data_IF_622419070551
#
_entry.id   IF_622419070551
#
_cell.length_a   1.000
_cell.length_b   1.000
_cell.length_c   1.000
_cell.angle_alpha   90.00
_cell.angle_beta   90.00
_cell.angle_gamma   90.00
#
_symmetry.space_group_name_H-M   'P 1'
#
loop_
_entity.id
_entity.type
_entity.pdbx_description
1 polymer ?
#
# COMPACT_ATOMS: atom_id res chain seq x y z
N UNK A 1 -12.25 28.06 -7.77
CA UNK A 1 -11.88 29.68 -7.50
C UNK A 1 -10.84 29.83 -8.66
N UNK A 2 -11.50 30.10 -9.83
CA UNK A 2 -10.91 30.43 -11.32
C UNK A 2 -9.87 31.86 -10.69
N UNK A 3 -8.58 31.57 -10.84
CA UNK A 3 -7.90 32.86 -11.37
C UNK A 3 -7.96 33.77 -12.89
N UNK A 4 -9.02 34.54 -12.76
CA UNK A 4 -9.02 35.28 -14.36
C UNK A 4 -8.19 36.27 -14.11
N UNK A 5 -7.45 36.17 -15.17
CA UNK A 5 -6.50 37.81 -15.43
C UNK A 5 -6.95 37.51 -17.25
N UNK A 6 -7.44 38.67 -17.42
CA UNK A 6 -8.11 38.95 -18.69
C UNK A 6 -6.88 39.72 -19.08
N UNK A 7 -5.61 39.35 -19.96
CA UNK A 7 -5.47 40.24 -21.24
C UNK A 7 -5.48 39.51 -22.46
N UNK A 8 -6.14 40.74 -23.78
CA UNK A 8 -6.11 39.98 -24.82
C UNK A 8 -5.42 39.57 -25.52
N UNK A 9 -5.32 38.46 -26.34
CA UNK A 9 -4.39 37.60 -26.90
C UNK A 9 -4.87 36.00 -27.37
N UNK A 10 -4.79 35.79 -28.09
CA UNK A 10 -5.42 34.13 -28.75
C UNK A 10 -5.27 34.11 -27.61
N UNK A 11 -7.24 32.51 -27.11
CA UNK A 11 -6.49 31.68 -26.33
C UNK A 11 -6.04 30.21 -27.55
N UNK A 12 -4.78 30.27 -27.14
CA UNK A 12 -4.17 28.67 -27.81
C UNK A 12 -4.53 27.37 -27.22
N UNK A 13 -6.02 26.84 -27.12
CA UNK A 13 -6.28 26.11 -26.17
C UNK A 13 -5.23 25.02 -27.08
N UNK A 14 -4.37 24.93 -26.51
CA UNK A 14 -3.24 23.52 -26.61
C UNK A 14 -4.42 22.13 -26.69
N UNK A 15 -4.52 21.59 -27.88
CA UNK A 15 -5.46 20.21 -27.45
C UNK A 15 -4.38 19.58 -26.24
N UNK A 16 -5.26 18.88 -25.39
CA UNK A 16 -4.96 18.36 -24.34
C UNK A 16 -4.88 17.06 -25.22
N UNK A 17 -3.39 16.49 -25.02
CA UNK A 17 -2.94 15.27 -25.85
C UNK A 17 -4.16 13.91 -24.90
N UNK A 18 -4.72 13.52 -25.60
CA UNK A 18 -5.32 12.31 -24.43
C UNK A 18 -3.94 11.10 -24.89
N UNK A 19 -3.93 11.01 -23.34
CA UNK A 19 -3.11 10.05 -23.06
C UNK A 19 -3.89 9.01 -23.57
N UNK A 20 -3.24 7.21 -24.64
CA UNK A 20 -4.04 6.19 -24.23
C UNK A 20 -4.28 5.62 -23.00
N UNK A 21 -5.31 4.71 -23.00
CA UNK A 21 -5.52 3.97 -22.42
C UNK A 21 -4.78 2.98 -22.31
N UNK A 22 -3.75 2.59 -21.20
CA UNK A 22 -2.82 1.28 -21.17
C UNK A 22 -4.07 -0.05 -21.28
N UNK A 23 -3.42 -1.22 -22.06
CA UNK A 23 -4.17 -2.18 -22.52
C UNK A 23 -3.26 -3.45 -22.10
N UNK A 24 -4.31 -4.05 -21.00
CA UNK A 24 -3.95 -5.08 -20.05
C UNK A 24 -4.10 -6.75 -21.25
N UNK A 25 -3.46 -7.72 -21.04
CA UNK A 25 -4.10 -9.06 -22.12
C UNK A 25 -5.46 -9.16 -21.04
N UNK A 26 -5.90 -9.58 -22.47
CA UNK A 26 -7.76 -10.02 -21.79
C UNK A 26 -7.93 -10.82 -20.84
N UNK A 27 -6.88 -11.66 -20.42
CA UNK A 27 -7.31 -12.35 -19.02
C UNK A 27 -6.93 -11.45 -17.79
N UNK A 28 -7.04 -10.24 -17.84
CA UNK A 28 -6.45 -9.38 -16.90
C UNK A 28 -7.48 -8.26 -16.96
N UNK A 29 -7.00 -7.22 -15.55
CA UNK A 29 -7.82 -6.31 -15.05
C UNK A 29 -7.29 -5.48 -14.62
N UNK A 30 -8.14 -4.21 -13.89
CA UNK A 30 -7.38 -3.45 -13.06
C UNK A 30 -8.30 -3.87 -11.70
N UNK A 31 -7.22 -3.77 -10.58
CA UNK A 31 -8.10 -4.26 -9.47
C UNK A 31 -9.05 -3.00 -8.58
N UNK A 32 -9.91 -3.02 -9.39
CA UNK A 32 -11.28 -2.23 -8.93
C UNK A 32 -11.05 -1.62 -7.45
N UNK A 33 -10.41 -2.96 -6.24
CA UNK A 33 -10.70 -1.75 -4.81
C UNK A 33 -9.04 -1.31 -4.39
N UNK A 34 -8.27 -0.36 -5.47
CA UNK A 34 -7.03 0.36 -5.26
C UNK A 34 -7.59 1.52 -4.52
N UNK A 35 -7.13 1.91 -3.67
CA UNK A 35 -7.45 3.63 -3.36
C UNK A 35 -6.03 4.55 -3.81
N UNK A 36 -5.28 4.10 -3.45
CA UNK A 36 -4.01 5.01 -3.51
C UNK A 36 -2.66 4.14 -4.25
N UNK A 37 -1.25 4.99 -4.16
CA UNK A 37 -0.37 4.39 -5.18
C UNK A 37 -0.01 4.69 -6.54
N UNK A 38 0.22 4.17 -6.91
CA UNK A 38 0.49 3.99 -8.62
C UNK A 38 -1.01 4.06 -9.38
N UNK A 39 -1.91 4.45 -9.86
CA UNK A 39 -3.27 4.29 -10.10
C UNK A 39 -3.72 4.25 -11.11
N UNK A 40 -4.08 4.06 -12.48
CA UNK A 40 -4.17 3.57 -13.79
C UNK A 40 -4.78 5.80 -14.15
N UNK A 41 -5.51 5.98 -13.27
CA UNK A 41 -5.89 7.23 -13.07
C UNK A 41 -4.86 8.85 -13.54
N UNK A 42 -3.72 8.21 -13.09
CA UNK A 42 -2.46 9.25 -12.57
C UNK A 42 -1.67 9.17 -14.00
N UNK A 43 -1.44 10.44 -14.21
CA UNK A 43 -0.56 10.54 -15.10
C UNK A 43 0.74 11.05 -15.07
N UNK A 44 2.00 11.00 -15.22
CA UNK A 44 2.72 11.25 -15.23
C UNK A 44 3.96 11.25 -16.50
N UNK A 45 4.20 12.25 -16.95
CA UNK A 45 4.98 12.68 -17.85
C UNK A 45 4.95 12.36 -19.32
N UNK A 46 3.58 12.38 -19.47
CA UNK A 46 2.92 11.71 -20.65
C UNK A 46 2.23 10.40 -21.02
N UNK A 47 2.89 9.47 -19.29
CA UNK A 47 2.16 8.40 -19.70
C UNK A 47 1.09 7.98 -18.07
N UNK A 48 0.44 7.10 -18.27
CA UNK A 48 -0.59 6.91 -17.08
C UNK A 48 0.46 5.59 -16.02
N UNK A 49 0.02 6.08 -15.00
CA UNK A 49 1.25 5.03 -14.29
C UNK A 49 0.66 3.34 -14.05
N UNK A 50 0.95 2.54 -14.41
CA UNK A 50 0.51 0.94 -14.26
C UNK A 50 0.25 0.88 -12.57
N UNK A 51 -1.14 0.47 -12.57
CA UNK A 51 -1.89 0.05 -11.43
C UNK A 51 -1.92 -0.92 -11.00
N UNK A 52 -2.48 -1.38 -9.61
CA UNK A 52 -2.69 -2.69 -9.41
C UNK A 52 -3.56 -3.74 -10.45
N UNK A 53 -3.01 -4.84 -10.54
CA UNK A 53 -3.93 -5.94 -11.49
C UNK A 53 -3.82 -6.94 -10.91
N UNK A 54 -5.45 -7.25 -11.71
CA UNK A 54 -5.60 -9.10 -11.04
C UNK A 54 -6.23 -9.88 -12.35
N UNK A 55 -5.85 -11.08 -12.38
CA UNK A 55 -6.12 -11.93 -13.27
C UNK A 55 -7.79 -12.65 -13.16
N UNK A 56 -8.89 -12.33 -14.08
CA UNK A 56 -9.98 -11.86 -13.66
C UNK A 56 -10.12 -13.45 -13.10
N UNK A 57 -10.97 -13.82 -12.08
CA UNK A 57 -11.27 -14.90 -11.12
C UNK A 57 -10.20 -15.31 -10.14
N UNK A 58 -8.97 -14.62 -10.28
CA UNK A 58 -8.05 -15.24 -9.00
C UNK A 58 -8.32 -14.40 -7.59
N UNK A 59 -7.90 -14.91 -6.48
CA UNK A 59 -7.59 -14.32 -5.16
C UNK A 59 -6.68 -13.71 -4.52
N UNK A 60 -6.03 -13.57 -6.31
CA UNK A 60 -4.41 -12.63 -5.97
C UNK A 60 -4.50 -11.60 -6.81
N UNK A 61 -3.22 -10.29 -6.22
CA UNK A 61 -3.35 -8.94 -7.03
C UNK A 61 -2.00 -9.15 -7.38
N UNK A 62 -1.58 -8.68 -8.80
CA UNK A 62 -0.18 -8.45 -9.43
C UNK A 62 -0.03 -7.07 -8.83
N UNK A 63 1.25 -6.04 -7.80
CA UNK A 63 1.38 -5.65 -7.76
C UNK A 63 3.11 -5.16 -8.63
N UNK A 64 3.05 -3.78 -9.26
CA UNK A 64 3.95 -3.42 -10.56
C UNK A 64 5.21 -3.38 -9.43
N UNK A 65 6.17 -3.79 -9.71
CA UNK A 65 7.33 -3.29 -8.69
C UNK A 65 8.17 -2.02 -9.30
N UNK A 66 8.31 -1.55 -8.00
CA UNK A 66 8.75 -0.28 -8.29
C UNK A 66 10.47 -0.17 -9.09
N UNK A 67 10.82 1.03 -9.73
CA UNK A 67 12.03 1.07 -10.14
C UNK A 67 12.92 0.94 -8.74
N UNK A 68 14.10 0.98 -9.01
CA UNK A 68 15.14 1.46 -8.04
C UNK A 68 15.00 0.67 -6.63
N UNK A 69 16.19 0.85 -6.10
CA UNK A 69 16.36 0.46 -4.57
C UNK A 69 14.26 -0.01 -3.99
N UNK A 70 13.77 1.37 -4.13
CA UNK A 70 12.47 0.86 -3.27
C UNK A 70 11.93 -0.24 -3.87
N UNK A 71 11.47 -0.72 -4.91
CA UNK A 71 11.31 -1.98 -5.55
C UNK A 71 12.06 -3.10 -5.05
N UNK A 72 13.43 -3.01 -5.17
CA UNK A 72 13.96 -4.13 -4.64
C UNK A 72 13.83 -4.31 -3.42
N UNK A 73 13.80 -3.40 -1.98
CA UNK A 73 13.86 -3.58 -0.72
C UNK A 73 12.54 -4.58 -0.56
N UNK A 74 11.53 -3.81 -1.57
CA UNK A 74 10.03 -4.41 -1.37
C UNK A 74 10.46 -5.55 -1.44
N UNK A 75 10.55 -6.61 -3.26
CA UNK A 75 10.49 -7.66 -3.38
C UNK A 75 11.74 -8.35 -2.24
N UNK A 76 12.80 -7.95 -1.55
CA UNK A 76 13.23 -8.72 -0.65
C UNK A 76 12.82 -8.86 0.52
N UNK A 77 12.10 -7.86 1.29
CA UNK A 77 10.96 -8.24 2.19
C UNK A 77 10.20 -9.50 1.87
N UNK A 78 9.50 -9.21 0.77
CA UNK A 78 8.24 -9.99 0.65
C UNK A 78 9.04 -11.53 0.67
N UNK A 79 10.05 -11.90 0.11
CA UNK A 79 10.63 -13.06 -0.27
C UNK A 79 11.37 -13.17 1.28
N UNK A 80 11.64 -12.76 2.23
CA UNK A 80 12.06 -12.73 3.26
C UNK A 80 11.30 -13.70 4.44
N UNK A 81 9.94 -12.87 4.14
CA UNK A 81 8.64 -13.25 4.60
C UNK A 81 8.15 -14.68 4.28
N UNK A 82 8.32 -14.74 3.01
CA UNK A 82 7.69 -16.16 2.35
C UNK A 82 8.84 -16.96 2.55
N UNK A 83 9.94 -16.89 2.91
CA UNK A 83 10.88 -18.17 3.45
C UNK A 83 10.19 -18.54 5.53
N UNK A 84 10.05 -17.44 5.52
CA UNK A 84 9.69 -17.25 7.29
C UNK A 84 8.31 -18.39 7.51
N UNK A 85 7.44 -18.21 6.17
CA UNK A 85 6.06 -18.94 6.60
C UNK A 85 6.26 -20.41 5.78
N UNK A 86 7.00 -20.59 4.68
CA UNK A 86 7.35 -22.17 4.30
C UNK A 86 8.19 -22.70 5.66
N UNK A 87 8.83 -21.96 6.26
CA UNK A 87 10.05 -22.89 7.26
C UNK A 87 8.78 -23.17 8.84
N UNK A 88 7.68 -22.62 8.77
CA UNK A 88 7.13 -22.66 9.57
C UNK A 88 5.31 -24.03 9.67
N UNK A 89 5.78 -23.62 8.19
CA UNK A 89 4.62 -24.96 7.84
C UNK A 89 4.93 -26.65 7.34
N UNK A 90 6.95 -26.43 6.97
CA UNK A 90 7.42 -27.86 6.84
C UNK A 90 7.35 -28.57 8.23
N UNK A 91 7.77 -28.52 9.13
CA UNK A 91 8.13 -29.58 10.45
C UNK A 91 9.43 -30.19 10.68
N UNK A 92 10.35 -29.85 9.49
CA UNK A 92 11.13 -30.94 9.15
C UNK A 92 12.39 -30.22 9.30
N UNK A 93 13.77 -30.38 9.92
CA UNK A 93 14.97 -30.44 9.72
C UNK A 93 15.87 -28.77 9.41
N UNK A 94 16.15 -28.47 10.41
CA UNK A 94 17.75 -27.56 10.72
C UNK A 94 18.03 -26.90 9.72
N UNK A 95 17.28 -26.19 8.55
CA UNK A 95 17.21 -25.02 8.17
C UNK A 95 17.62 -23.46 9.54
N UNK A 96 18.67 -23.17 9.31
CA UNK A 96 18.72 -22.17 10.40
C UNK A 96 18.05 -20.46 9.44
N UNK A 97 16.87 -19.99 10.26
CA UNK A 97 16.37 -18.93 9.02
C UNK A 97 17.13 -18.05 9.50
N UNK A 98 18.27 -17.94 10.22
CA UNK A 98 19.51 -16.96 10.31
C UNK A 98 20.64 -17.37 9.15
N UNK A 99 20.71 -18.11 8.35
CA UNK A 99 21.66 -18.49 7.08
C UNK A 99 20.56 -17.98 6.17
N UNK A 100 19.06 -17.69 5.51
CA UNK A 100 18.67 -17.13 4.81
C UNK A 100 18.67 -15.47 4.88
N UNK A 101 18.39 -15.00 6.45
CA UNK A 101 18.39 -13.82 6.34
C UNK A 101 20.10 -13.31 6.25
N UNK A 102 21.04 -14.09 6.46
CA UNK A 102 22.60 -13.98 6.06
C UNK A 102 22.84 -13.95 4.59
N UNK A 103 22.26 -14.84 4.15
CA UNK A 103 22.56 -14.73 2.83
C UNK A 103 21.44 -13.27 1.99
N UNK A 104 20.98 -12.64 2.06
CA UNK A 104 20.54 -11.49 1.66
C UNK A 104 20.92 -10.23 2.41
N UNK A 105 22.23 -10.48 3.56
CA UNK A 105 22.77 -9.48 3.77
C UNK A 105 22.06 -8.90 5.45
N UNK A 106 20.92 -9.52 5.69
CA UNK A 106 20.27 -8.38 7.16
C UNK A 106 20.42 -8.88 8.39
N UNK A 107 22.30 -9.12 8.71
CA UNK A 107 22.45 -9.87 9.69
C UNK A 107 21.86 -9.49 11.25
N UNK A 108 21.50 -8.70 11.18
CA UNK A 108 20.53 -8.05 12.73
C UNK A 108 19.20 -8.19 12.87
N UNK A 109 18.48 -8.70 11.49
CA UNK A 109 16.94 -9.06 11.30
C UNK A 109 16.80 -10.17 12.44
N UNK A 110 15.89 -10.44 13.16
CA UNK A 110 15.18 -11.07 14.54
C UNK A 110 14.09 -11.86 13.92
N UNK A 111 14.07 -13.09 13.70
CA UNK A 111 13.21 -14.15 13.09
C UNK A 111 11.76 -13.55 13.93
N UNK A 112 11.89 -13.34 15.67
CA UNK A 112 10.62 -13.09 15.69
C UNK A 112 10.01 -11.69 15.12
N UNK A 113 11.04 -10.57 15.16
CA UNK A 113 10.32 -9.79 13.93
C UNK A 113 9.57 -10.18 12.74
N UNK A 114 10.62 -10.83 12.10
CA UNK A 114 9.92 -11.33 10.98
C UNK A 114 8.97 -12.31 11.28
N UNK A 115 8.61 -13.21 11.68
CA UNK A 115 7.18 -13.63 12.00
C UNK A 115 6.07 -12.47 12.65
N UNK A 116 6.38 -11.87 13.39
CA UNK A 116 5.21 -10.78 13.84
C UNK A 116 4.70 -9.71 11.91
N UNK A 117 5.86 -9.70 11.61
CA UNK A 117 5.54 -9.36 9.84
C UNK A 117 4.81 -9.75 9.24
N UNK A 118 4.84 -11.31 9.20
CA UNK A 118 3.97 -12.10 8.36
C UNK A 118 3.06 -12.24 8.70
N UNK A 119 2.38 -11.81 10.12
CA UNK A 119 0.73 -11.74 10.19
C UNK A 119 0.71 -10.63 10.05
N UNK A 120 1.23 -9.64 9.38
CA UNK A 120 0.98 -8.10 9.45
C UNK A 120 0.95 -7.72 8.06
N UNK A 121 1.42 -8.73 6.99
CA UNK A 121 1.57 -8.50 5.72
C UNK A 121 0.21 -9.49 4.68
N UNK A 122 0.25 -8.94 3.33
CA UNK A 122 -0.30 -9.97 2.68
C UNK A 122 0.77 -11.23 2.06
N UNK A 123 0.08 -12.14 1.91
CA UNK A 123 0.36 -12.95 1.69
C UNK A 123 2.02 -13.17 -0.32
N UNK A 124 2.86 -13.45 -0.01
CA UNK A 124 3.60 -13.15 -1.01
C UNK A 124 3.67 -14.98 -2.16
N UNK A 125 3.67 -14.65 -3.40
CA UNK A 125 3.25 -16.23 -3.89
C UNK A 125 4.59 -16.01 -5.12
N UNK A 126 5.32 -15.24 -5.10
CA UNK A 126 6.40 -14.72 -6.10
C UNK A 126 6.61 -13.64 -7.11
N UNK A 127 6.88 -13.12 -7.89
CA UNK A 127 7.07 -12.74 -9.30
C UNK A 127 6.60 -13.59 -10.70
N UNK A 128 6.32 -12.24 -10.97
CA UNK A 128 5.67 -12.73 -12.61
C UNK A 128 6.06 -11.73 -13.58
N UNK A 129 6.74 -11.95 -14.59
CA UNK A 129 6.57 -10.16 -15.30
C UNK A 129 5.17 -10.54 -16.60
N UNK A 130 4.89 -9.36 -16.98
CA UNK A 130 3.67 -9.05 -17.69
C UNK A 130 3.97 -8.13 -18.97
N UNK A 131 3.47 -8.27 -20.12
CA UNK A 131 3.24 -7.65 -21.26
C UNK A 131 2.48 -6.51 -20.80
N UNK A 132 2.75 -5.77 -20.59
CA UNK A 132 1.44 -4.34 -20.95
C UNK A 132 2.28 -2.92 -21.95
N UNK A 133 1.27 -2.70 -22.83
CA UNK A 133 1.60 -2.19 -24.04
C UNK A 133 3.14 -2.20 -24.86
N UNK A 134 3.35 -3.42 -24.89
CA UNK A 134 4.31 -3.99 -25.44
C UNK A 134 5.91 -3.69 -24.54
N UNK A 135 5.25 -3.07 -23.25
CA UNK A 135 6.61 -3.29 -22.44
C UNK A 135 6.26 -4.15 -21.45
N UNK A 136 7.66 -5.26 -21.01
CA UNK A 136 7.87 -6.04 -19.72
C UNK A 136 7.90 -5.34 -18.76
N UNK A 137 6.77 -5.42 -17.25
CA UNK A 137 7.14 -5.35 -16.47
C UNK A 137 7.12 -5.98 -15.64
N UNK A 138 8.05 -6.41 -14.49
CA UNK A 138 8.08 -7.27 -12.92
C UNK A 138 6.53 -6.53 -12.31
N UNK A 139 6.25 -7.54 -11.45
CA UNK A 139 4.88 -8.00 -10.93
C UNK A 139 5.43 -8.84 -9.68
N UNK A 140 5.14 -8.59 -8.28
CA UNK A 140 4.83 -9.12 -7.21
C UNK A 140 3.04 -9.47 -7.50
N UNK A 141 3.19 -11.11 -7.15
CA UNK A 141 1.96 -11.80 -6.91
C UNK A 141 1.34 -11.51 -5.51
N UNK A 142 0.53 -10.84 -5.03
CA UNK A 142 -0.14 -10.88 -3.72
C UNK A 142 -1.15 -11.16 -3.76
N UNK A 143 -1.85 -11.82 -1.88
CA UNK A 143 -2.76 -12.26 -1.54
C UNK A 143 -3.71 -10.58 -2.24
N UNK A 144 -4.84 -10.98 -2.31
CA UNK A 144 -5.71 -10.47 -2.38
C UNK A 144 -6.18 -10.05 -0.85
N UNK A 145 -6.47 -9.39 -0.23
CA UNK A 145 -6.98 -8.81 0.88
C UNK A 145 -8.41 -8.74 1.42
N UNK A 146 -8.94 -8.75 0.04
CA UNK A 146 -10.28 -8.19 -0.14
C UNK A 146 -11.22 -9.51 -0.52
N UNK A 147 -10.92 -10.13 -1.32
CA UNK A 147 -11.36 -11.48 -1.75
C UNK A 147 -12.01 -12.11 -0.78
N UNK A 148 -11.50 -12.51 0.32
CA UNK A 148 -13.02 -12.97 1.41
C UNK A 148 -14.16 -12.35 1.76
N UNK A 149 -14.15 -11.21 1.27
CA UNK A 149 -15.13 -9.69 1.61
C UNK A 149 -16.15 -9.93 0.93
N UNK A 150 -17.56 -10.24 1.19
CA UNK A 150 -18.87 -10.02 0.44
C UNK A 150 -19.11 -8.21 0.23
N UNK A 151 -18.78 -7.36 0.75
CA UNK A 151 -18.77 -6.34 1.01
C UNK A 151 -17.98 -5.08 1.43
N UNK A 152 -16.19 -5.62 0.71
CA UNK A 152 -15.18 -4.78 1.53
C UNK A 152 -15.48 -3.48 2.08
N UNK A 153 -15.29 -2.48 2.62
CA UNK A 153 -14.82 -1.28 3.02
C UNK A 153 -13.63 -1.24 3.60
N UNK A 154 -12.77 -0.67 2.90
CA UNK A 154 -11.52 -0.35 2.80
C UNK A 154 -10.71 1.12 3.19
N UNK A 155 -9.75 1.06 4.16
CA UNK A 155 -9.63 2.64 4.31
C UNK A 155 -7.60 2.40 4.36
N UNK A 156 -7.20 3.45 3.24
CA UNK A 156 -5.47 3.21 3.66
C UNK A 156 -5.39 4.25 4.43
N UNK A 157 -4.36 3.97 5.30
CA UNK A 157 -4.00 4.77 6.05
C UNK A 157 -2.19 4.84 6.56
N UNK A 158 -2.04 5.71 5.94
CA UNK A 158 -0.19 6.22 5.66
C UNK A 158 0.49 6.01 7.19
N UNK A 159 1.36 5.76 7.72
CA UNK A 159 1.97 6.01 9.18
C UNK A 159 3.27 6.65 8.81
N UNK A 160 3.29 7.53 10.11
CA UNK A 160 4.54 8.30 10.32
C UNK A 160 4.62 9.91 10.20
N UNK A 161 5.37 10.36 11.18
CA UNK A 161 5.68 11.37 11.31
C UNK A 161 6.04 11.86 10.03
N UNK A 162 7.58 11.22 9.30
CA UNK A 162 7.89 11.38 8.31
C UNK A 162 7.67 10.42 7.03
N UNK A 163 7.60 10.29 6.24
CA UNK A 163 7.05 9.70 5.05
C UNK A 163 8.33 9.78 3.85
N UNK A 164 9.56 9.91 3.99
CA UNK A 164 10.81 10.07 3.18
C UNK A 164 11.34 9.26 3.98
N UNK A 165 12.43 8.13 3.43
CA UNK A 165 13.47 7.20 4.03
C UNK A 165 14.89 8.49 3.94
N UNK A 166 15.87 7.81 5.41
CA UNK A 166 17.17 8.19 5.22
C UNK A 166 17.92 8.93 4.60
N UNK A 167 17.67 8.48 3.36
CA UNK A 167 18.58 8.69 1.82
C UNK A 167 18.06 9.96 1.14
N UNK A 168 16.74 10.06 1.34
CA UNK A 168 15.91 10.82 0.45
C UNK A 168 16.82 12.34 0.50
N UNK A 169 16.41 12.79 -1.04
CA UNK A 169 17.33 13.59 -1.14
C UNK A 169 16.70 15.32 -0.14
N UNK A 170 17.00 16.22 -0.51
CA UNK A 170 16.81 17.52 -0.10
C UNK A 170 15.59 18.28 -0.15
N UNK A 171 15.25 17.90 -1.78
CA UNK A 171 13.87 18.30 -1.88
C UNK A 171 12.68 17.27 -2.18
N UNK A 172 13.32 16.27 -2.07
CA UNK A 172 12.22 15.01 -1.86
C UNK A 172 11.89 15.21 -0.64
N UNK A 173 12.74 15.35 0.64
CA UNK A 173 12.37 15.30 1.86
C UNK A 173 11.23 16.69 2.10
N UNK A 174 12.21 17.55 1.69
CA UNK A 174 10.42 18.94 1.38
C UNK A 174 9.44 19.02 0.97
N UNK A 175 9.52 17.80 -0.53
CA UNK A 175 8.06 17.99 -0.81
C UNK A 175 7.24 16.69 0.22
N UNK A 176 8.08 15.92 0.54
CA UNK A 176 6.85 15.22 1.47
C UNK A 176 6.61 15.77 2.55
N UNK A 177 7.36 16.55 3.32
CA UNK A 177 7.08 17.23 4.44
C UNK A 177 5.63 18.15 4.29
N UNK A 178 5.74 19.11 2.85
CA UNK A 178 4.76 20.32 2.65
C UNK A 178 3.06 19.07 1.69
N UNK A 179 3.77 18.23 1.55
CA UNK A 179 2.47 17.83 1.06
C UNK A 179 1.53 17.25 2.49
N UNK A 180 1.78 17.54 3.41
CA UNK A 180 0.65 16.98 4.45
C UNK A 180 0.71 17.80 5.76
N UNK A 181 0.80 18.88 6.12
CA UNK A 181 2.03 19.49 7.80
C UNK A 181 1.02 18.97 8.52
N UNK A 182 -0.34 18.22 8.99
CA UNK A 182 -0.40 17.71 9.98
C UNK A 182 -0.28 16.54 10.65
N UNK A 183 0.37 15.64 9.58
CA UNK A 183 1.39 14.60 9.76
C UNK A 183 2.60 14.38 10.62
N UNK A 184 3.05 15.62 10.88
CA UNK A 184 4.27 15.77 11.43
C UNK A 184 3.86 15.47 13.26
N UNK A 185 2.26 15.54 13.96
CA UNK A 185 1.54 15.79 14.78
C UNK A 185 0.92 14.96 15.11
N UNK A 186 0.02 14.09 14.43
CA UNK A 186 -0.54 13.31 14.28
C UNK A 186 0.29 12.06 14.13
N UNK A 187 1.26 11.58 13.13
CA UNK A 187 1.66 10.21 12.91
C UNK A 187 1.02 9.62 11.69
N UNK A 188 0.31 9.91 11.17
CA UNK A 188 -0.16 8.97 9.97
C UNK A 188 -1.50 10.47 9.05
N UNK A 189 -1.77 9.69 7.90
CA UNK A 189 -2.67 10.14 7.07
C UNK A 189 -3.72 9.43 6.64
N UNK A 190 -4.72 10.18 6.20
CA UNK A 190 -5.50 9.25 5.33
C UNK A 190 -5.10 9.68 3.73
N UNK A 191 -5.86 8.34 3.19
CA UNK A 191 -4.69 8.37 1.74
C UNK A 191 -6.15 8.22 0.94
N UNK A 192 -7.68 7.72 1.78
CA UNK A 192 -8.74 7.67 0.86
C UNK A 192 -9.62 5.93 1.34
N UNK A 193 -10.37 6.24 1.38
CA UNK A 193 -11.37 4.73 1.25
C UNK A 193 -12.03 4.43 0.18
N UNK A 194 -12.27 3.25 -0.08
CA UNK A 194 -13.68 2.46 -0.73
C UNK A 194 -14.23 1.81 -0.36
N UNK A 195 -16.11 2.03 -0.38
CA UNK A 195 -16.86 1.64 0.68
C UNK A 195 -17.75 0.71 -0.50
N UNK A 196 -18.07 -0.53 0.06
CA UNK A 196 -18.93 -1.10 -0.96
C UNK A 196 -20.59 -1.07 0.12
N UNK A 197 -21.73 -0.54 -0.78
CA UNK A 197 -22.75 -0.28 0.33
C UNK A 197 -23.47 -1.74 0.08
N UNK A 198 -24.54 -1.68 0.56
CA UNK A 198 -25.64 -2.74 0.91
C UNK A 198 -26.70 -2.43 -0.64
N UNK A 199 -26.78 -1.06 -1.07
CA UNK A 199 -27.60 -0.23 -2.39
C UNK A 199 -27.05 -0.75 -3.73
N UNK A 200 -25.41 -1.75 -3.08
CA UNK A 200 -24.75 -1.66 -4.11
C UNK A 200 -23.94 -0.47 -4.58
N UNK A 201 -24.05 0.33 -4.27
CA UNK A 201 -23.00 1.72 -4.97
C UNK A 201 -21.54 1.44 -3.48
N UNK A 202 -20.91 1.84 -4.74
CA UNK A 202 -19.44 1.96 -4.18
C UNK A 202 -19.20 3.54 -3.77
N UNK A 203 -18.64 3.57 -2.68
CA UNK A 203 -18.25 5.17 -2.52
C UNK A 203 -16.56 5.17 -1.94
N UNK A 204 -16.16 6.29 -3.30
CA UNK A 204 -14.77 6.53 -3.14
C UNK A 204 -14.36 7.71 -2.34
N UNK A 205 -13.67 7.84 -1.37
CA UNK A 205 -13.14 9.12 -1.17
C UNK A 205 -11.41 9.06 -1.75
N UNK A 206 -10.83 9.79 -1.88
CA UNK A 206 -9.70 9.99 -2.54
C UNK A 206 -8.63 10.71 -1.38
N UNK A 207 -7.11 11.32 -1.71
CA UNK A 207 -6.42 11.59 -1.09
C UNK A 207 -6.61 13.54 -0.66
N UNK A 208 -7.41 14.29 -1.49
CA UNK A 208 -8.05 15.54 -1.16
C UNK A 208 -8.61 15.25 0.08
N UNK A 209 -9.82 14.40 -0.11
CA UNK A 209 -10.81 13.71 1.39
C UNK A 209 -9.78 13.42 2.16
N UNK A 210 -8.69 12.97 2.74
CA UNK A 210 -8.26 12.50 3.22
C UNK A 210 -7.07 13.85 4.01
N UNK A 211 -7.22 14.56 3.73
CA UNK A 211 -5.72 15.77 3.45
C UNK A 211 -6.91 16.94 3.99
N UNK A 212 -8.47 17.07 4.29
CA UNK A 212 -9.10 17.92 4.81
C UNK A 212 -9.21 17.21 6.57
N UNK A 213 -8.10 16.78 6.85
CA UNK A 213 -8.19 16.59 8.30
C UNK A 213 -7.14 17.11 8.70
N UNK A 214 -7.00 17.07 9.80
CA UNK A 214 -6.14 17.41 10.89
C UNK A 214 -6.43 17.31 12.57
N UNK A 215 -5.44 17.11 13.62
CA UNK A 215 -5.60 17.59 15.07
C UNK A 215 -6.57 17.70 15.63
N UNK A 216 -7.72 18.61 15.06
CA UNK A 216 -8.77 19.14 15.85
C UNK A 216 -9.87 18.77 15.17
N UNK A 217 -10.09 18.35 14.35
CA UNK A 217 -10.96 17.18 13.52
C UNK A 217 -11.10 15.83 12.97
N UNK A 218 -9.86 15.00 13.31
CA UNK A 218 -9.30 14.24 13.01
C UNK A 218 -10.75 12.60 13.92
N UNK A 219 -10.31 13.12 15.16
CA UNK A 219 -11.52 12.24 16.10
C UNK A 219 -12.94 12.55 15.86
N UNK A 220 -13.19 13.35 15.41
CA UNK A 220 -15.03 13.53 15.27
C UNK A 220 -15.79 12.75 14.26
N UNK A 221 -14.75 12.31 13.39
CA UNK A 221 -15.52 11.39 12.15
C UNK A 221 -14.91 10.07 12.47
N UNK A 222 -13.50 9.73 13.30
CA UNK A 222 -13.16 8.21 13.58
C UNK A 222 -14.57 7.49 14.89
N UNK A 223 -15.24 6.98 14.19
CA UNK A 223 -15.60 5.98 15.38
C UNK A 223 -14.97 5.03 15.32
N UNK A 224 -14.00 4.67 15.82
CA UNK A 224 -13.46 3.07 15.67
C UNK A 224 -13.86 1.47 16.55
N UNK A 225 -14.70 0.67 15.65
CA UNK A 225 -15.47 -0.12 16.06
C UNK A 225 -14.26 -1.33 16.86
N UNK A 226 -14.47 -2.07 18.59
CA UNK A 226 -14.06 -2.79 19.26
C UNK A 226 -13.19 -3.69 18.16
N UNK A 227 -13.55 -4.23 17.23
CA UNK A 227 -12.32 -5.36 16.84
C UNK A 227 -11.40 -4.82 15.88
N UNK A 228 -11.44 -3.31 15.76
CA UNK A 228 -9.97 -2.74 15.03
C UNK A 228 -9.30 -2.20 16.12
N UNK A 229 -10.01 -1.94 17.35
CA UNK A 229 -8.91 -1.35 18.24
C UNK A 229 -8.32 -2.74 18.95
N UNK A 230 -8.67 -3.87 18.96
CA UNK A 230 -8.36 -5.13 19.54
C UNK A 230 -7.05 -5.43 18.41
N UNK A 231 -7.11 -5.38 17.14
CA UNK A 231 -6.19 -5.65 16.00
C UNK A 231 -5.65 -4.29 16.33
N UNK A 232 -4.82 -3.34 16.25
CA UNK A 232 -4.85 -2.07 16.50
C UNK A 232 -3.79 -2.29 17.62
N UNK A 233 -4.17 -2.87 19.03
CA UNK A 233 -3.37 -2.87 20.15
C UNK A 233 -2.13 -4.27 19.64
N UNK A 234 -2.44 -5.21 18.88
CA UNK A 234 -1.70 -6.12 18.41
C UNK A 234 -0.56 -5.77 17.53
N UNK A 235 -0.91 -4.59 16.93
CA UNK A 235 0.02 -3.79 15.69
C UNK A 235 0.96 -3.09 16.28
N UNK A 236 0.64 -2.42 17.45
CA UNK A 236 0.83 -1.54 18.40
C UNK A 236 2.24 -2.39 19.53
N UNK A 237 1.98 -3.59 19.71
CA UNK A 237 2.78 -3.94 20.65
C UNK A 237 3.83 -4.89 19.74
N UNK A 238 3.37 -5.34 18.91
CA UNK A 238 4.64 -5.52 17.93
C UNK A 238 5.63 -4.58 17.76
N UNK A 239 5.06 -3.22 17.11
CA UNK A 239 5.91 -1.92 17.00
C UNK A 239 6.40 -1.72 17.71
N UNK A 240 6.17 -1.93 19.33
CA UNK A 240 6.44 -1.56 20.51
C UNK A 240 8.02 -2.30 20.40
N UNK A 241 7.84 -3.50 20.26
CA UNK A 241 9.04 -3.97 20.28
C UNK A 241 10.17 -4.78 19.51
N UNK A 242 9.64 -4.84 18.19
CA UNK A 242 10.82 -4.99 17.10
C UNK A 242 11.35 -3.68 17.01
N UNK A 243 13.01 -4.30 16.49
CA UNK A 243 13.95 -3.27 16.15
C UNK A 243 14.29 -3.71 14.77
N UNK A 244 13.94 -4.51 14.19
CA UNK A 244 14.99 -5.64 12.71
C UNK A 244 14.10 -4.35 11.63
N UNK A 245 12.78 -3.47 11.80
CA UNK A 245 12.42 -2.89 10.57
C UNK A 245 12.16 -1.19 11.21
N UNK A 246 12.23 -0.75 10.04
CA UNK A 246 12.39 1.26 10.25
C UNK A 246 11.00 1.28 8.92
N UNK A 247 10.30 2.08 9.27
CA UNK A 247 8.95 2.37 8.05
C UNK A 247 8.83 3.43 7.39
N UNK A 248 9.24 3.53 6.58
CA UNK A 248 9.26 4.62 5.62
C UNK A 248 7.95 5.26 5.00
N UNK A 249 6.85 5.55 4.86
CA UNK A 249 5.45 5.70 3.80
C UNK A 249 4.71 4.69 3.76
N UNK A 250 5.16 3.64 4.71
CA UNK A 250 4.20 2.42 4.67
C UNK A 250 3.16 2.91 4.87
N UNK A 251 1.53 1.77 4.63
CA UNK A 251 0.58 2.21 4.94
C UNK A 251 0.22 1.08 5.72
N UNK A 252 -1.11 0.75 6.63
CA UNK A 252 -1.82 0.02 7.56
C UNK A 252 -3.39 0.32 6.62
N UNK A 253 -3.50 -0.50 5.97
CA UNK A 253 -5.10 -0.97 5.11
C UNK A 253 -5.52 -2.15 6.01
N UNK A 254 -7.13 -1.01 6.27
CA UNK A 254 -8.13 -1.83 7.45
C UNK A 254 -8.87 -2.10 5.93
N UNK A 255 -9.61 -3.58 5.83
CA UNK A 255 -10.87 -3.75 5.18
C UNK A 255 -11.01 -4.36 6.11
N UNK A 256 -12.82 -4.17 6.25
CA UNK A 256 -13.84 -4.29 6.95
C UNK A 256 -15.21 -5.21 6.39
N UNK A 257 -16.16 -5.97 6.55
CA UNK A 257 -17.05 -6.63 6.25
C UNK A 257 -18.07 -5.55 6.30
N UNK A 258 -18.83 -5.39 5.34
CA UNK A 258 -19.65 -3.81 5.15
C UNK A 258 -21.42 -4.44 4.91
N UNK A 259 -21.11 -6.22 4.87
CA UNK A 259 -22.20 -6.96 5.16
C UNK A 259 -22.96 -7.21 6.66
N UNK A 260 -24.34 -6.66 6.63
CA UNK A 260 -24.53 -6.92 7.82
C UNK A 260 -25.45 -7.86 8.54
N UNK A 261 -25.39 -8.56 7.16
CA UNK A 261 -25.66 -10.39 7.57
C UNK A 261 -24.68 -11.19 7.88
N UNK A 262 -23.16 -10.89 7.68
CA UNK A 262 -22.14 -11.34 8.24
C UNK A 262 -21.55 -11.49 9.23
N UNK A 263 -20.90 -12.10 10.21
CA UNK A 263 -20.40 -11.77 11.70
C UNK A 263 -18.98 -10.63 10.98
N UNK A 264 -19.35 -9.37 12.04
CA UNK A 264 -18.14 -8.72 11.82
C UNK A 264 -16.72 -8.95 11.26
N UNK A 265 -16.11 -8.67 10.24
CA UNK A 265 -14.45 -9.32 10.26
C UNK A 265 -13.70 -8.26 9.69
N UNK A 266 -12.55 -8.17 9.98
CA UNK A 266 -11.40 -6.84 10.33
C UNK A 266 -10.41 -7.71 9.77
N UNK A 267 -9.79 -7.11 8.57
CA UNK A 267 -8.24 -7.25 8.51
C UNK A 267 -7.66 -6.00 8.71
N UNK A 268 -6.39 -5.95 9.16
CA UNK A 268 -5.09 -4.23 9.16
C UNK A 268 -3.82 -5.11 8.49
N UNK A 269 -3.88 -4.90 7.36
CA UNK A 269 -2.43 -5.34 6.52
C UNK A 269 -1.60 -4.42 6.64
N UNK A 270 -0.37 -4.71 6.15
CA UNK A 270 0.71 -3.54 6.11
C UNK A 270 1.36 -3.60 4.65
N UNK A 271 0.99 -2.90 3.70
CA UNK A 271 1.47 -2.32 2.66
C UNK A 271 2.93 -1.39 2.28
N UNK A 272 3.44 -2.01 1.07
CA UNK A 272 4.63 -1.23 1.28
C UNK A 272 5.65 -1.75 2.28
N UNK A 273 6.16 -2.93 2.78
CA UNK A 273 6.74 -3.10 3.66
C UNK A 273 8.03 -2.38 3.38
N UNK A 274 8.70 -2.04 4.52
CA UNK A 274 9.98 -1.34 4.89
C UNK A 274 11.58 -1.80 4.44
N UNK A 275 12.32 -1.32 4.13
CA UNK A 275 13.55 -1.71 4.68
C UNK A 275 14.11 -2.67 5.77
N UNK A 276 14.96 -3.42 6.05
CA UNK A 276 15.75 -3.60 7.02
C UNK A 276 15.69 -2.16 8.15
N UNK A 277 15.93 -2.20 9.38
CA UNK A 277 16.88 -1.71 9.89
C UNK A 277 18.45 -1.56 9.71
N UNK A 278 18.85 -0.53 9.27
CA UNK A 278 20.49 -0.39 9.23
C UNK A 278 21.20 0.62 10.01
N UNK A 279 21.47 -0.33 11.22
CA UNK A 279 22.01 0.76 12.53
C UNK A 279 23.30 1.09 11.95
#
# INVERSE_FOLDING_TARGET
MDILRVMEGEVFTYPQMEVPEQKLPPSYEWFADQIAGHHPSVIKNGKREIGLIKQRGSDKILKPKQEGFRGECEVNVYKLLERALRHSTSGGANHDSGDDIKAIGWTDVKEKDVKGLVELTPIFYGMTPLLIDKEEHEFLILEDVTAGYTRPAILDVKMGRITYDPVASEAKREKETIKYPPQRVLGFRLLGYRMHRSSGEIVVKDKEWGKAYNENNILDDLNLMSEVLNKMKRVKEWFATQKSFQFYASSLLFVYENDPSLPPNVRIVMIAPPPPSVD
#
